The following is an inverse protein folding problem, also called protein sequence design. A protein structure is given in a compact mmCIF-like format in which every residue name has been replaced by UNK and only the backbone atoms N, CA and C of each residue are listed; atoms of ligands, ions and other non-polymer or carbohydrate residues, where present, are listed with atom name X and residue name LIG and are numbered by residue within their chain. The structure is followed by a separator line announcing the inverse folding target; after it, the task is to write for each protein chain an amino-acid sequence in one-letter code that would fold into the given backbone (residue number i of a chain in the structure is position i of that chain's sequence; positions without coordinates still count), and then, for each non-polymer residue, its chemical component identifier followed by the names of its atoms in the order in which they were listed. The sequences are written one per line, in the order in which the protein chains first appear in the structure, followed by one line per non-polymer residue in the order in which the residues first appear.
data_IF_072527332484
#
_entry.id   IF_072527332484
#
_cell.length_a   1.000
_cell.length_b   1.000
_cell.length_c   1.000
_cell.angle_alpha   90.00
_cell.angle_beta   90.00
_cell.angle_gamma   90.00
#
_symmetry.space_group_name_H-M   'P 1'
#
loop_
_entity.id
_entity.type
_entity.pdbx_description
1 polymer ?
#
# COMPACT_ATOMS: atom_id res chain seq x y z
N UNK A 1 -6.37 5.95 -9.50
CA UNK A 1 -6.30 6.43 -7.88
C UNK A 1 -5.91 7.98 -7.24
N UNK A 2 -6.26 8.22 -6.72
CA UNK A 2 -5.48 9.79 -6.31
C UNK A 2 -5.43 9.10 -4.77
N UNK A 3 -4.47 10.04 -4.61
CA UNK A 3 -3.93 10.48 -3.20
C UNK A 3 -4.79 10.10 -1.74
N UNK A 4 -5.89 10.65 -2.34
CA UNK A 4 -6.99 10.77 -1.41
C UNK A 4 -7.75 9.31 -0.88
N UNK A 5 -8.15 8.86 -2.44
CA UNK A 5 -8.60 7.44 -2.22
C UNK A 5 -7.54 6.39 -1.68
N UNK A 6 -6.32 6.57 -2.08
CA UNK A 6 -5.32 5.64 -0.99
C UNK A 6 -5.07 5.93 -0.11
N UNK A 7 -5.57 7.36 1.02
CA UNK A 7 -5.16 7.27 2.50
C UNK A 7 -6.40 7.02 2.83
N UNK A 8 -7.58 6.62 2.38
CA UNK A 8 -8.43 6.16 3.04
C UNK A 8 -8.79 4.88 3.29
N UNK A 9 -8.21 3.96 2.12
CA UNK A 9 -8.32 2.47 2.07
C UNK A 9 -7.12 2.15 3.11
N UNK A 10 -5.57 2.83 2.88
CA UNK A 10 -4.53 2.26 3.23
C UNK A 10 -4.73 2.58 5.47
N UNK A 11 -5.04 3.68 5.54
CA UNK A 11 -6.05 4.16 6.78
C UNK A 11 -6.92 2.51 7.58
N UNK A 12 -7.78 2.11 6.68
CA UNK A 12 -8.98 1.08 7.08
C UNK A 12 -7.66 -0.79 7.24
N UNK A 13 -6.68 -0.30 6.14
CA UNK A 13 -5.86 -1.74 6.09
C UNK A 13 -4.78 -1.87 7.55
N UNK A 14 -4.21 -0.45 7.67
CA UNK A 14 -2.92 -0.71 8.24
C UNK A 14 -2.56 0.44 9.22
N UNK A 15 -2.45 -0.22 10.23
CA UNK A 15 -2.97 0.59 11.71
C UNK A 15 -1.38 2.00 11.74
N UNK A 16 -0.47 1.05 11.61
CA UNK A 16 0.62 2.44 11.47
C UNK A 16 0.94 3.30 10.26
N UNK A 17 1.35 4.34 10.78
CA UNK A 17 1.29 5.51 9.55
C UNK A 17 2.56 5.30 8.73
N UNK A 18 3.86 4.71 9.30
CA UNK A 18 5.08 4.53 8.97
C UNK A 18 4.64 3.65 7.67
N UNK A 19 3.75 2.52 8.19
CA UNK A 19 3.53 1.77 7.16
C UNK A 19 3.23 2.05 6.22
N UNK A 20 1.65 3.12 6.36
CA UNK A 20 1.11 3.49 5.02
C UNK A 20 2.04 4.25 3.95
N UNK A 21 3.07 5.46 4.88
CA UNK A 21 3.68 5.86 3.92
C UNK A 21 4.43 4.63 3.23
N UNK A 22 5.08 4.24 3.87
CA UNK A 22 6.02 2.95 3.10
C UNK A 22 5.51 2.30 1.66
N UNK A 23 4.17 1.27 2.27
CA UNK A 23 3.21 1.30 0.60
C UNK A 23 3.28 2.45 -0.33
N UNK A 24 2.70 3.42 0.49
CA UNK A 24 2.67 4.73 -0.57
C UNK A 24 3.85 5.12 -1.83
N UNK A 25 5.04 4.61 -1.35
CA UNK A 25 6.27 5.36 -1.65
C UNK A 25 6.73 4.34 -3.15
N UNK A 26 5.80 2.72 -2.74
CA UNK A 26 6.12 1.80 -3.79
C UNK A 26 4.77 1.62 -4.65
N UNK A 27 3.54 2.38 -4.17
CA UNK A 27 2.55 2.75 -5.28
C UNK A 27 2.95 3.73 -6.16
N UNK A 28 3.08 4.77 -5.25
CA UNK A 28 3.12 6.43 -6.29
C UNK A 28 4.26 6.34 -6.57
N UNK A 29 6.08 6.62 -6.04
CA UNK A 29 6.89 7.11 -6.09
C UNK A 29 7.40 5.90 -6.88
N UNK A 30 6.94 4.71 -7.45
CA UNK A 30 7.59 3.72 -8.20
C UNK A 30 8.60 3.03 -7.48
N UNK A 31 9.18 3.04 -5.89
CA UNK A 31 10.14 2.01 -5.51
C UNK A 31 9.66 0.71 -5.61
N UNK A 32 10.38 -0.57 -5.44
CA UNK A 32 10.84 -1.63 -5.65
C UNK A 32 10.42 -1.68 -3.76
N UNK A 33 9.99 -3.01 -3.39
CA UNK A 33 9.45 -3.53 -2.58
C UNK A 33 10.66 -3.67 -1.68
N UNK A 34 11.86 -4.10 -2.33
CA UNK A 34 12.93 -3.88 -1.63
C UNK A 34 13.58 -2.45 -1.37
N UNK A 35 13.89 -1.79 -2.41
CA UNK A 35 14.21 -0.33 -1.68
C UNK A 35 13.66 0.53 -0.80
N UNK A 36 12.15 0.18 -0.83
CA UNK A 36 11.48 0.67 0.28
C UNK A 36 11.38 0.36 1.81
N UNK A 37 11.62 -1.22 1.46
CA UNK A 37 11.66 -1.78 2.75
C UNK A 37 12.88 -1.46 3.73
N UNK A 38 14.70 -0.96 2.64
CA UNK A 38 15.16 -0.65 3.55
C UNK A 38 14.88 1.04 3.51
N UNK A 39 14.41 1.45 2.99
CA UNK A 39 14.33 3.03 3.07
C UNK A 39 13.59 3.18 4.78
N UNK A 40 12.83 2.40 4.70
CA UNK A 40 11.70 2.22 6.11
C UNK A 40 12.09 1.42 6.88
N UNK A 41 13.06 0.77 7.03
CA UNK A 41 13.77 -0.28 8.15
C UNK A 41 12.70 -1.12 8.53
N UNK A 42 12.00 -1.47 7.36
CA UNK A 42 11.14 -2.96 7.10
C UNK A 42 11.61 -4.26 7.29
N UNK A 43 11.25 -4.97 8.11
CA UNK A 43 11.57 -6.11 7.81
C UNK A 43 11.74 -7.06 6.08
N UNK A 44 12.24 -7.40 5.29
CA UNK A 44 12.30 -8.28 4.71
C UNK A 44 11.07 -9.33 3.89
N UNK A 45 10.40 -8.71 2.80
CA UNK A 45 9.52 -9.34 2.50
C UNK A 45 7.94 -8.62 2.81
N UNK A 46 8.24 -7.59 3.68
CA UNK A 46 6.88 -7.20 4.55
C UNK A 46 6.10 -6.33 3.85
N UNK A 47 6.85 -5.02 2.98
CA UNK A 47 6.20 -4.35 1.64
C UNK A 47 5.81 -5.35 0.41
N UNK A 48 6.58 -5.88 0.28
CA UNK A 48 5.34 -7.22 -1.11
C UNK A 48 4.09 -7.63 -0.48
N UNK A 49 4.02 -8.13 0.77
CA UNK A 49 2.73 -8.38 1.49
C UNK A 49 1.90 -7.31 1.18
N UNK A 50 2.27 -6.40 2.09
CA UNK A 50 1.55 -4.79 2.01
C UNK A 50 0.58 -4.55 1.08
N UNK A 51 1.85 -4.26 0.00
CA UNK A 51 1.59 -3.80 -1.47
C UNK A 51 0.35 -4.88 -2.01
N UNK A 52 0.22 -6.21 -1.42
CA UNK A 52 -0.33 -7.07 -2.34
C UNK A 52 -1.70 -6.91 -1.46
N UNK A 53 -1.66 -6.89 -0.18
CA UNK A 53 -3.28 -6.74 0.65
C UNK A 53 -3.56 -5.78 -0.13
N UNK A 54 -3.15 -4.35 -0.02
CA UNK A 54 -3.44 -3.02 -0.21
C UNK A 54 -4.37 -3.21 -2.41
N UNK A 55 -3.21 -3.90 -2.60
CA UNK A 55 -4.07 -3.79 -4.52
C UNK A 55 -5.02 -5.14 -4.35
N UNK A 56 -5.28 -6.36 -3.40
CA UNK A 56 -6.46 -6.53 -3.34
C UNK A 56 -7.68 -5.97 -3.12
N UNK A 57 -7.63 -4.91 -2.43
CA UNK A 57 -8.85 -4.13 -1.51
C UNK A 57 -8.98 -3.44 -2.56
N UNK A 58 -8.01 -2.92 -3.23
CA UNK A 58 -8.29 -1.84 -4.42
C UNK A 58 -9.51 -3.10 -5.55
N UNK A 59 -9.06 -3.81 -6.11
CA UNK A 59 -9.52 -4.43 -6.65
C UNK A 59 -10.99 -5.11 -6.63
N UNK A 60 -11.04 -5.38 -5.22
CA UNK A 60 -12.35 -5.72 -4.75
C UNK A 60 -13.41 -4.63 -4.65
N UNK A 61 -12.80 -3.28 -4.37
CA UNK A 61 -13.84 -2.25 -4.93
C UNK A 61 -13.95 -2.22 -5.69
N UNK A 62 -13.40 -2.01 -6.52
CA UNK A 62 -13.18 -1.99 -8.16
C UNK A 62 -14.39 -2.80 -8.71
N UNK A 63 -14.19 -4.28 -8.49
CA UNK A 63 -15.32 -5.19 -8.42
C UNK A 63 -16.96 -5.18 -7.91
N UNK A 64 -16.97 -4.32 -7.13
CA UNK A 64 -18.40 -4.30 -6.07
C UNK A 64 -18.71 -2.72 -6.88
N UNK A 65 -17.78 -1.82 -7.03
CA UNK A 65 -18.40 -0.41 -7.67
C UNK A 65 -18.46 -0.41 -8.97
N UNK A 66 -18.27 -1.47 -9.60
CA UNK A 66 -18.80 -1.97 -11.26
C UNK A 66 -19.65 -2.80 -11.54
N UNK A 67 -20.74 -3.42 -10.21
CA UNK A 67 -21.47 -4.33 -10.26
C UNK A 67 -22.90 -3.38 -9.62
#
# INVERSE_FOLDING_TARGET
MTNTQYDLIAQRIFKSENQRVAVAAVVFDGLSSYEAEKRYELPKGTLSRNVRKYKNEVQYIESVSAA
#
